data_IF_353635230294
#
_entry.id   IF_353635230294
#
_cell.length_a   1.000
_cell.length_b   1.000
_cell.length_c   1.000
_cell.angle_alpha   90.00
_cell.angle_beta   90.00
_cell.angle_gamma   90.00
#
_symmetry.space_group_name_H-M   'P 1'
#
loop_
_entity.id
_entity.type
_entity.pdbx_description
1 polymer ?
#
# COMPACT_ATOMS: atom_id res chain seq x y z
N UNK A 1 8.00 -27.40 -18.60
CA UNK A 1 7.21 -26.61 -18.13
C UNK A 1 7.34 -25.35 -18.55
N UNK A 2 6.27 -24.68 -18.61
CA UNK A 2 6.64 -23.19 -19.49
C UNK A 2 5.87 -22.38 -18.32
N UNK A 3 6.59 -21.23 -17.54
CA UNK A 3 6.19 -20.48 -16.94
C UNK A 3 6.46 -18.75 -17.26
N UNK A 4 4.77 -18.25 -16.72
CA UNK A 4 4.55 -17.24 -17.75
C UNK A 4 4.57 -16.36 -16.16
N UNK A 5 5.20 -14.92 -16.61
CA UNK A 5 5.04 -13.59 -15.21
C UNK A 5 4.55 -12.62 -15.77
N UNK A 6 3.45 -12.33 -15.31
CA UNK A 6 2.69 -10.66 -16.02
C UNK A 6 2.87 -9.75 -14.91
N UNK A 7 3.84 -9.11 -14.72
CA UNK A 7 4.28 -7.74 -13.52
C UNK A 7 2.73 -6.39 -14.77
N UNK A 8 1.72 -6.02 -13.62
CA UNK A 8 1.17 -4.91 -14.07
C UNK A 8 0.24 -4.44 -12.33
N UNK A 9 -0.02 -3.34 -12.87
CA UNK A 9 -0.95 -2.54 -11.59
C UNK A 9 -2.27 -1.98 -12.36
N UNK A 10 -2.65 -2.44 -13.61
CA UNK A 10 -3.99 -2.68 -14.13
C UNK A 10 -4.78 -3.28 -13.79
N UNK A 11 -5.93 -3.07 -12.92
CA UNK A 11 -6.50 -4.03 -12.51
C UNK A 11 -7.36 -4.77 -14.09
N UNK A 12 -8.04 -4.01 -14.92
CA UNK A 12 -8.22 -4.55 -16.49
C UNK A 12 -7.83 -5.60 -17.11
N UNK A 13 -6.39 -5.41 -16.88
CA UNK A 13 -5.55 -6.59 -17.32
C UNK A 13 -5.84 -7.73 -16.25
N UNK A 14 -5.60 -7.74 -15.14
CA UNK A 14 -5.59 -8.86 -13.89
C UNK A 14 -6.95 -9.68 -14.38
N UNK A 15 -7.78 -8.84 -14.69
CA UNK A 15 -9.09 -9.47 -14.25
C UNK A 15 -9.60 -10.23 -15.81
N UNK A 16 -8.80 -9.60 -16.97
CA UNK A 16 -8.66 -9.89 -18.27
C UNK A 16 -7.76 -11.47 -18.21
N UNK A 17 -6.57 -11.80 -17.86
CA UNK A 17 -5.75 -12.87 -17.64
C UNK A 17 -6.95 -13.86 -16.78
N UNK A 18 -7.09 -13.24 -15.87
CA UNK A 18 -7.86 -14.56 -14.68
C UNK A 18 -9.41 -14.88 -15.81
N UNK A 19 -10.47 -13.98 -16.46
CA UNK A 19 -11.15 -14.94 -16.91
C UNK A 19 -10.41 -15.70 -18.36
N UNK A 20 -9.43 -15.54 -19.06
CA UNK A 20 -8.78 -16.62 -19.83
C UNK A 20 -8.37 -17.60 -19.49
N UNK A 21 -7.46 -17.54 -17.94
CA UNK A 21 -6.86 -18.62 -17.74
C UNK A 21 -7.61 -19.92 -16.82
N UNK A 22 -9.07 -19.28 -16.29
CA UNK A 22 -10.11 -20.13 -16.12
C UNK A 22 -10.96 -21.02 -17.24
N UNK A 23 -11.03 -19.64 -18.31
CA UNK A 23 -11.59 -20.47 -19.92
C UNK A 23 -11.01 -21.39 -19.73
N UNK A 24 -9.28 -21.48 -19.76
CA UNK A 24 -8.86 -22.58 -20.61
C UNK A 24 -8.59 -23.95 -19.33
N UNK A 25 -9.26 -23.89 -18.38
CA UNK A 25 -9.04 -24.91 -17.20
C UNK A 25 -7.49 -24.82 -16.29
N UNK A 26 -6.67 -23.24 -16.58
CA UNK A 26 -5.37 -23.41 -16.52
C UNK A 26 -5.04 -23.10 -14.62
N UNK A 27 -4.12 -23.71 -14.67
CA UNK A 27 -4.27 -23.26 -13.06
C UNK A 27 -3.14 -22.37 -13.10
N UNK A 28 -3.40 -21.19 -12.04
CA UNK A 28 -2.60 -20.24 -12.22
C UNK A 28 -2.34 -19.72 -10.49
N UNK A 29 -1.19 -19.26 -10.16
CA UNK A 29 -1.39 -18.56 -8.56
C UNK A 29 -0.96 -17.08 -8.57
N UNK A 30 -1.45 -16.59 -7.68
CA UNK A 30 -1.09 -14.82 -7.73
C UNK A 30 -0.17 -14.80 -6.62
N UNK A 31 1.00 -14.07 -6.90
CA UNK A 31 1.99 -14.05 -5.24
C UNK A 31 1.56 -12.39 -5.73
N UNK A 32 0.36 -11.80 -4.75
CA UNK A 32 0.72 -10.58 -4.21
C UNK A 32 2.22 -10.09 -2.89
N UNK A 33 2.79 -9.34 -3.36
CA UNK A 33 3.63 -8.54 -2.51
C UNK A 33 2.91 -8.99 -1.37
N UNK A 34 3.48 -9.97 -0.12
CA UNK A 34 2.47 -10.03 1.20
C UNK A 34 4.05 -8.35 1.80
N UNK A 35 3.02 -7.22 1.61
CA UNK A 35 4.20 -6.04 2.46
C UNK A 35 4.78 -7.11 3.68
N UNK A 36 6.25 -6.64 3.54
CA UNK A 36 7.11 -7.09 4.95
C UNK A 36 6.09 -6.78 6.35
N UNK A 37 5.40 -5.69 6.17
CA UNK A 37 4.93 -4.84 7.34
C UNK A 37 3.56 -5.67 8.13
N UNK A 38 3.57 -5.71 8.66
CA UNK A 38 1.98 -6.11 9.39
C UNK A 38 1.04 -4.82 9.03
N UNK A 39 -0.29 -5.87 8.99
CA UNK A 39 -1.87 -5.09 8.78
C UNK A 39 -1.89 -3.96 9.47
N UNK A 40 -1.72 -4.01 11.03
CA UNK A 40 -1.74 -2.86 11.48
C UNK A 40 -0.58 -1.66 11.17
N UNK A 41 0.77 -2.11 11.17
CA UNK A 41 1.54 -0.81 10.44
C UNK A 41 0.86 -0.15 9.63
N UNK A 42 0.58 -1.39 8.27
CA UNK A 42 -0.37 -0.75 7.02
C UNK A 42 -1.15 0.10 7.74
N UNK A 43 -2.32 0.03 8.33
CA UNK A 43 -3.24 0.64 8.73
C UNK A 43 -2.82 1.67 8.99
N UNK A 44 -1.54 2.23 10.58
CA UNK A 44 -1.52 3.38 10.83
C UNK A 44 -0.63 4.21 9.67
N UNK A 45 0.02 3.06 8.83
CA UNK A 45 0.62 4.33 7.33
C UNK A 45 -0.96 5.07 6.71
N UNK A 46 -1.83 4.26 6.32
CA UNK A 46 -2.84 4.95 5.67
C UNK A 46 -3.72 6.17 6.05
N UNK A 47 -3.51 5.75 7.80
CA UNK A 47 -4.26 6.81 8.20
C UNK A 47 -3.97 7.76 8.13
N UNK A 48 -2.16 8.04 8.32
CA UNK A 48 -1.73 8.97 8.65
C UNK A 48 -1.39 9.84 6.61
N UNK A 49 -1.69 9.03 5.49
CA UNK A 49 -1.69 9.58 4.15
C UNK A 49 -3.22 10.45 4.42
N UNK A 50 -4.35 9.55 4.79
CA UNK A 50 -5.19 10.32 5.07
C UNK A 50 -5.28 11.22 6.10
N UNK A 51 -4.90 12.05 6.98
CA UNK A 51 -4.79 12.59 7.85
C UNK A 51 -3.79 14.04 6.68
N UNK A 52 -2.68 13.75 6.27
CA UNK A 52 -2.29 14.72 5.37
C UNK A 52 -2.92 15.34 4.31
N UNK A 53 -3.95 14.73 3.89
CA UNK A 53 -4.79 14.57 2.63
C UNK A 53 -5.56 15.69 3.05
N UNK A 54 -6.45 15.88 4.25
CA UNK A 54 -6.89 17.01 4.98
C UNK A 54 -6.23 17.99 5.90
N UNK A 55 -4.79 18.26 5.42
CA UNK A 55 -3.98 19.02 6.27
C UNK A 55 -3.71 18.85 7.63
N UNK A 56 -4.56 17.72 8.37
CA UNK A 56 -4.28 17.37 9.63
C UNK A 56 -2.37 17.00 10.13
N UNK A 57 -1.46 17.82 9.95
CA UNK A 57 -0.49 17.58 10.04
C UNK A 57 -0.40 18.21 11.00
N UNK A 58 1.61 17.99 12.03
CA UNK A 58 2.13 19.21 12.38
C UNK A 58 3.25 19.42 12.08
N UNK A 59 3.84 21.07 11.52
CA UNK A 59 4.82 21.72 11.48
C UNK A 59 5.95 20.98 12.37
N UNK A 60 6.66 20.66 12.03
CA UNK A 60 8.01 20.61 13.02
C UNK A 60 9.56 21.43 12.60
N UNK A 61 10.16 21.88 13.23
CA UNK A 61 10.95 22.69 13.36
C UNK A 61 12.22 21.52 13.12
N UNK A 62 13.57 21.76 12.56
CA UNK A 62 14.33 20.53 12.00
C UNK A 62 15.37 21.02 13.49
N UNK A 63 15.41 22.22 13.67
CA UNK A 63 16.58 22.43 14.59
C UNK A 63 16.12 22.13 16.51
N UNK A 64 14.67 22.01 16.69
CA UNK A 64 14.15 21.53 17.65
C UNK A 64 13.35 20.52 17.70
N UNK A 65 13.57 19.59 16.81
CA UNK A 65 12.37 18.59 16.68
C UNK A 65 11.84 17.63 17.52
N UNK A 66 12.53 17.00 18.97
CA UNK A 66 11.89 16.62 19.75
C UNK A 66 10.42 17.64 20.66
N UNK A 67 11.10 18.80 20.79
CA UNK A 67 9.36 19.84 21.37
C UNK A 67 8.67 20.42 20.23
N UNK A 68 9.44 20.67 19.18
CA UNK A 68 8.24 20.42 18.12
C UNK A 68 7.13 19.65 17.89
N UNK A 69 7.56 18.03 18.08
CA UNK A 69 6.49 16.74 18.40
C UNK A 69 6.23 16.91 19.11
N UNK A 70 6.23 17.23 20.45
CA UNK A 70 5.54 16.60 21.60
C UNK A 70 4.65 18.39 22.16
N UNK A 71 5.16 19.55 21.47
CA UNK A 71 3.87 20.69 21.18
C UNK A 71 2.82 20.38 20.35
N UNK A 72 3.15 19.83 19.27
CA UNK A 72 2.22 19.93 17.92
C UNK A 72 1.31 18.58 18.50
N UNK A 73 1.75 18.14 19.53
CA UNK A 73 0.57 16.44 19.68
C UNK A 73 -0.05 16.89 21.05
N UNK A 74 -0.41 18.40 21.03
CA UNK A 74 -1.20 18.98 22.03
C UNK A 74 -2.16 20.00 21.68
N UNK A 75 -2.04 19.80 20.37
CA UNK A 75 -3.54 20.77 19.79
C UNK A 75 -4.48 19.86 19.14
#
# INVERSE_FOLDING_TARGET
MLNLTIDTEDKRIIDAVRALLKGYGVSYSEKRERSPYSASFVKKVKKAKTRIAKGEFIEVDPENLWESIESGLKQ
#
